data_IF_947115022770
#
_entry.id   IF_947115022770
#
_cell.length_a   1.000
_cell.length_b   1.000
_cell.length_c   1.000
_cell.angle_alpha   90.00
_cell.angle_beta   90.00
_cell.angle_gamma   90.00
#
_symmetry.space_group_name_H-M   'P 1'
#
loop_
_entity.id
_entity.type
_entity.pdbx_description
1 polymer ?
#
# COMPACT_ATOMS: atom_id res chain seq x y z
N UNK A 1 -12.45 -18.35 -7.66
CA UNK A 1 -10.93 -18.37 -7.16
C UNK A 1 -10.04 -19.18 -6.48
N UNK A 2 -9.11 -19.96 -6.54
CA UNK A 2 -8.56 -20.48 -5.45
C UNK A 2 -8.16 -19.09 -5.19
N UNK A 3 -7.88 -19.18 -4.25
CA UNK A 3 -6.72 -17.90 -3.47
C UNK A 3 -5.36 -19.15 -3.73
N UNK A 4 -3.93 -16.96 -4.33
CA UNK A 4 -2.91 -17.92 -4.06
C UNK A 4 -2.78 -18.61 -2.52
N UNK A 5 -2.39 -19.88 -2.60
CA UNK A 5 -2.78 -20.67 -1.04
C UNK A 5 -1.20 -20.34 -0.75
N UNK A 6 -1.10 -19.28 0.14
CA UNK A 6 0.03 -18.60 0.96
C UNK A 6 1.50 -19.71 1.43
N UNK A 7 1.42 -21.05 0.95
CA UNK A 7 1.93 -21.85 1.51
C UNK A 7 2.93 -22.45 0.89
N UNK A 8 3.16 -22.06 -0.76
CA UNK A 8 4.10 -22.82 -1.18
C UNK A 8 5.49 -22.64 -1.19
N UNK A 9 6.22 -21.25 -0.91
CA UNK A 9 7.32 -20.80 -0.28
C UNK A 9 7.97 -20.94 0.71
N UNK A 10 6.64 -21.69 2.07
CA UNK A 10 7.08 -21.75 3.34
C UNK A 10 7.78 -23.09 3.11
N UNK A 11 7.00 -24.34 1.97
CA UNK A 11 7.35 -25.76 1.79
C UNK A 11 9.24 -25.30 1.04
N UNK A 12 9.44 -24.28 0.55
CA UNK A 12 10.74 -24.33 0.14
C UNK A 12 12.13 -23.68 0.38
N UNK A 13 11.63 -22.36 1.00
CA UNK A 13 12.33 -21.88 2.76
C UNK A 13 11.86 -22.05 3.99
N UNK A 14 12.91 -22.84 4.83
CA UNK A 14 12.13 -23.22 6.07
C UNK A 14 12.73 -21.17 7.11
N UNK A 15 12.26 -20.57 7.42
CA UNK A 15 12.40 -19.78 8.51
C UNK A 15 12.08 -20.01 9.93
N UNK A 16 13.17 -19.66 10.80
CA UNK A 16 13.19 -20.03 12.16
C UNK A 16 12.36 -18.85 12.75
N UNK A 17 10.93 -19.61 13.51
CA UNK A 17 9.92 -18.87 14.14
C UNK A 17 10.48 -17.89 15.13
N UNK A 18 11.63 -18.63 15.96
CA UNK A 18 12.44 -17.45 16.68
C UNK A 18 12.80 -15.86 16.49
N UNK A 19 13.22 -16.48 14.59
CA UNK A 19 14.01 -15.12 14.16
C UNK A 19 13.01 -14.11 14.09
N UNK A 20 11.79 -14.49 13.41
CA UNK A 20 10.74 -13.65 13.40
C UNK A 20 10.12 -13.16 14.67
N UNK A 21 9.82 -13.86 15.50
CA UNK A 21 9.86 -13.10 16.75
C UNK A 21 10.42 -12.32 17.29
N UNK A 22 11.82 -12.60 17.53
CA UNK A 22 12.78 -11.64 17.50
C UNK A 22 12.82 -10.04 16.84
N UNK A 23 12.55 -10.40 15.66
CA UNK A 23 12.27 -9.24 14.79
C UNK A 23 11.11 -8.41 15.35
N UNK A 24 9.80 -9.00 15.20
CA UNK A 24 8.81 -8.39 15.55
C UNK A 24 8.73 -7.62 17.26
N UNK A 25 9.45 -8.41 17.73
CA UNK A 25 9.45 -7.89 19.15
C UNK A 25 10.38 -6.60 19.48
N UNK A 26 11.43 -6.53 18.85
CA UNK A 26 12.50 -5.43 17.77
C UNK A 26 11.12 -4.35 17.44
N UNK A 27 10.63 -4.81 16.68
CA UNK A 27 9.84 -3.68 16.07
C UNK A 27 8.68 -2.38 16.60
N UNK A 28 8.12 -3.76 17.69
CA UNK A 28 7.65 -3.34 18.66
C UNK A 28 7.73 -2.39 20.04
N UNK A 29 9.47 -2.48 19.72
CA UNK A 29 9.97 -1.57 20.35
C UNK A 29 9.85 0.23 20.38
N UNK A 30 9.36 0.09 19.06
CA UNK A 30 9.79 1.79 17.73
C UNK A 30 8.45 2.33 18.45
N UNK A 31 7.29 1.56 18.89
CA UNK A 31 5.58 2.18 18.62
C UNK A 31 5.47 3.22 20.21
N UNK A 32 5.15 4.19 19.91
CA UNK A 32 4.90 5.79 20.75
C UNK A 32 3.59 5.25 22.05
N UNK A 33 3.25 5.67 22.80
CA UNK A 33 2.07 5.39 23.55
C UNK A 33 0.99 6.43 22.50
N UNK A 34 1.33 7.18 21.62
CA UNK A 34 0.11 7.36 20.66
C UNK A 34 -0.30 6.39 19.58
N UNK A 35 0.72 5.10 19.48
CA UNK A 35 0.32 4.23 18.86
C UNK A 35 0.74 4.24 17.17
N UNK A 36 1.79 5.51 16.96
CA UNK A 36 2.39 5.69 15.83
C UNK A 36 3.98 4.72 15.97
N UNK A 37 4.14 4.47 15.00
CA UNK A 37 5.57 3.49 15.13
C UNK A 37 6.42 4.87 14.46
N UNK A 38 8.11 4.98 15.33
CA UNK A 38 9.22 5.68 14.46
C UNK A 38 10.32 5.17 13.94
N UNK A 39 10.65 5.51 13.16
CA UNK A 39 12.00 5.43 12.19
C UNK A 39 12.98 5.26 13.72
N UNK A 40 14.07 4.36 13.44
CA UNK A 40 15.06 4.76 14.33
C UNK A 40 16.07 5.85 14.14
N UNK A 41 16.52 6.52 15.19
CA UNK A 41 17.49 7.59 15.21
C UNK A 41 18.61 7.63 13.92
N UNK A 42 19.07 6.63 13.35
CA UNK A 42 19.82 6.53 12.24
C UNK A 42 19.46 7.94 10.98
N UNK A 43 18.29 6.94 10.80
CA UNK A 43 17.25 7.37 9.58
C UNK A 43 16.39 8.42 9.68
N UNK A 44 16.61 8.77 11.01
CA UNK A 44 15.43 10.50 11.25
C UNK A 44 15.69 11.05 10.34
N UNK A 45 17.24 11.43 10.23
CA UNK A 45 17.74 12.74 9.03
C UNK A 45 17.92 12.39 7.86
N UNK A 46 18.02 11.01 7.36
CA UNK A 46 18.22 10.46 6.25
C UNK A 46 17.28 9.03 5.97
N UNK A 47 16.24 9.15 5.59
CA UNK A 47 15.32 8.10 5.55
C UNK A 47 15.67 7.27 4.61
N UNK A 48 15.56 6.02 4.85
CA UNK A 48 15.77 5.32 3.49
C UNK A 48 14.71 5.13 2.55
N UNK A 49 13.28 6.12 2.77
CA UNK A 49 12.03 6.39 1.97
C UNK A 49 12.23 7.34 2.80
N UNK A 50 11.94 8.51 1.46
CA UNK A 50 11.18 10.12 1.84
C UNK A 50 10.20 9.88 2.39
N UNK A 51 9.37 9.20 1.74
CA UNK A 51 7.85 9.26 1.41
C UNK A 51 7.17 8.13 2.79
N UNK A 52 8.36 7.62 3.82
CA UNK A 52 7.72 6.81 5.46
C UNK A 52 8.79 7.59 6.06
N UNK A 53 9.37 8.77 6.36
CA UNK A 53 10.07 9.52 7.08
C UNK A 53 9.12 9.99 8.13
N UNK A 54 9.56 10.63 9.42
CA UNK A 54 9.29 10.89 10.12
C UNK A 54 8.35 12.66 9.94
N UNK A 55 9.04 13.02 8.98
CA UNK A 55 9.09 14.35 8.33
C UNK A 55 7.37 15.20 8.27
N UNK A 56 6.42 14.57 7.86
CA UNK A 56 5.30 14.49 7.67
C UNK A 56 4.63 14.35 8.29
N UNK A 57 3.20 14.36 8.56
CA UNK A 57 2.42 14.09 9.40
C UNK A 57 1.68 12.88 8.43
N UNK A 58 1.74 13.32 7.37
CA UNK A 58 0.89 11.22 5.79
C UNK A 58 2.47 10.55 5.83
N UNK A 59 3.31 11.41 6.06
CA UNK A 59 4.62 9.83 5.83
C UNK A 59 4.50 9.16 7.38
N UNK A 60 4.34 9.82 8.32
CA UNK A 60 4.08 8.92 9.74
C UNK A 60 3.17 8.21 9.43
N UNK A 61 1.98 8.72 9.03
CA UNK A 61 0.64 8.03 8.75
C UNK A 61 0.99 6.22 7.85
N UNK A 62 2.02 6.71 7.02
CA UNK A 62 2.17 5.40 5.95
C UNK A 62 3.51 5.01 6.66
N UNK A 63 4.23 5.66 7.37
CA UNK A 63 4.80 4.66 7.66
C UNK A 63 4.13 3.46 9.16
N UNK A 64 3.39 4.33 9.70
CA UNK A 64 2.58 3.28 10.79
C UNK A 64 1.70 2.39 10.11
N UNK A 65 1.08 2.64 8.97
CA UNK A 65 -0.02 2.18 8.22
C UNK A 65 0.62 0.68 7.87
N UNK A 66 2.31 0.71 7.09
CA UNK A 66 3.05 0.23 6.46
C UNK A 66 3.69 -1.13 7.45
N UNK A 67 4.23 -0.51 8.63
CA UNK A 67 4.00 -1.93 10.00
C UNK A 67 2.94 -2.30 10.29
N UNK A 68 1.71 -1.77 10.40
CA UNK A 68 1.04 -2.24 10.87
C UNK A 68 0.41 -3.56 9.91
N UNK A 69 0.45 -3.55 8.56
CA UNK A 69 0.05 -4.61 7.67
C UNK A 69 1.28 -5.50 7.37
N UNK A 70 2.42 -5.17 8.03
CA UNK A 70 3.48 -6.21 8.29
C UNK A 70 3.33 -7.13 9.37
N UNK A 71 3.13 -6.30 10.60
CA UNK A 71 2.67 -6.89 12.12
C UNK A 71 1.32 -8.00 11.44
N UNK A 72 0.28 -7.80 11.31
CA UNK A 72 -0.78 -8.34 10.91
C UNK A 72 -0.47 -9.48 10.09
N UNK A 73 0.04 -9.68 9.35
CA UNK A 73 0.75 -10.81 8.22
C UNK A 73 1.96 -11.60 9.22
N UNK A 74 2.69 -11.00 9.58
CA UNK A 74 3.27 -11.53 11.11
C UNK A 74 2.47 -12.27 12.27
N UNK A 75 1.08 -11.54 12.83
CA UNK A 75 0.66 -12.37 13.59
C UNK A 75 0.43 -13.88 14.05
N UNK A 76 -0.12 -14.65 12.45
CA UNK A 76 0.10 -15.90 12.12
C UNK A 76 1.04 -16.53 12.56
N UNK A 77 2.25 -16.36 12.68
CA UNK A 77 3.55 -16.85 12.79
C UNK A 77 4.22 -16.90 13.92
N UNK A 78 3.61 -15.63 14.74
CA UNK A 78 4.44 -15.64 16.21
C UNK A 78 3.21 -16.15 17.66
N UNK A 79 3.73 -17.06 18.21
CA UNK A 79 3.20 -17.56 19.44
C UNK A 79 3.41 -16.88 20.42
N UNK A 80 2.41 -17.33 21.80
CA UNK A 80 2.56 -17.31 23.22
C UNK A 80 2.60 -15.18 23.26
N UNK A 81 3.71 -14.45 24.44
CA UNK A 81 3.18 -13.39 24.96
C UNK A 81 3.45 -12.31 24.12
N UNK A 82 4.59 -12.48 22.49
CA UNK A 82 4.74 -12.02 21.56
C UNK A 82 3.73 -11.33 20.54
N UNK A 83 2.75 -12.39 20.76
CA UNK A 83 1.49 -12.48 20.28
C UNK A 83 0.63 -11.53 20.56
N UNK A 84 0.22 -11.40 22.03
CA UNK A 84 -0.57 -10.62 22.67
C UNK A 84 -0.07 -9.14 22.40
N UNK A 85 1.39 -8.92 22.67
CA UNK A 85 2.03 -7.42 22.19
C UNK A 85 1.38 -6.68 20.84
N UNK A 86 1.45 -7.94 19.46
CA UNK A 86 1.16 -7.49 18.38
C UNK A 86 -0.44 -7.09 18.42
N UNK A 87 -1.21 -8.04 18.77
CA UNK A 87 -2.29 -7.64 19.08
C UNK A 87 -2.72 -6.28 19.69
N UNK A 88 -2.75 -6.00 20.94
CA UNK A 88 -2.47 -4.46 21.32
C UNK A 88 -1.50 -3.57 20.32
N UNK A 89 -0.64 -3.70 20.12
CA UNK A 89 -0.23 -2.86 19.00
C UNK A 89 -0.64 -2.20 18.06
N UNK A 90 -1.34 -3.58 17.57
CA UNK A 90 -2.18 -3.12 16.03
C UNK A 90 -3.47 -2.57 16.56
N UNK A 91 -4.00 -2.68 17.57
CA UNK A 91 -5.22 -1.97 17.97
C UNK A 91 -4.69 -0.67 17.97
N UNK A 92 -3.82 -0.25 19.00
CA UNK A 92 -2.83 1.31 19.19
C UNK A 92 -2.83 2.09 17.88
N UNK A 93 -2.24 0.84 17.04
CA UNK A 93 -2.02 1.70 15.30
C UNK A 93 -3.14 2.25 14.89
N UNK A 94 -4.27 1.17 15.00
CA UNK A 94 -5.58 1.23 13.95
C UNK A 94 -6.19 2.82 14.81
N UNK A 95 -6.73 2.86 16.12
CA UNK A 95 -7.21 4.23 16.85
C UNK A 95 -5.76 5.27 16.38
N UNK A 96 -4.69 5.17 16.49
CA UNK A 96 -3.84 6.35 15.67
C UNK A 96 -4.17 6.85 14.44
N UNK A 97 -4.50 5.53 13.60
CA UNK A 97 -5.12 5.86 12.18
C UNK A 97 -6.13 6.32 11.61
N UNK A 98 -7.06 5.42 12.28
CA UNK A 98 -8.53 6.44 12.39
C UNK A 98 -8.72 7.88 12.86
N UNK A 99 -7.77 8.35 14.00
CA UNK A 99 -7.81 9.39 14.51
C UNK A 99 -6.71 10.43 13.81
N UNK A 100 -6.11 10.40 12.47
CA UNK A 100 -5.36 10.52 11.54
C UNK A 100 -6.02 11.00 10.18
N UNK A 101 -7.50 10.12 10.17
CA UNK A 101 -7.42 9.55 9.16
C UNK A 101 -8.16 11.20 7.83
N UNK A 102 -8.46 12.41 8.79
CA UNK A 102 -9.21 13.23 7.83
C UNK A 102 -8.12 14.14 7.85
N UNK A 103 -7.11 14.13 8.30
CA UNK A 103 -5.85 15.11 8.00
C UNK A 103 -4.93 14.55 6.96
N UNK A 104 -5.09 13.03 6.03
CA UNK A 104 -4.27 12.75 5.23
C UNK A 104 -4.65 13.86 4.04
N UNK A 105 -3.58 14.16 3.40
CA UNK A 105 -3.78 14.73 1.96
C UNK A 105 -3.18 14.09 1.26
N UNK A 106 -2.16 13.14 1.18
CA UNK A 106 -1.15 12.32 0.71
C UNK A 106 -2.62 11.05 0.41
N UNK A 107 -2.67 10.90 -0.97
CA UNK A 107 -2.91 10.00 -1.55
C UNK A 107 -2.47 8.03 -1.43
N UNK A 108 -1.39 8.71 -1.39
CA UNK A 108 -0.34 6.87 -1.20
C UNK A 108 -0.65 6.40 0.60
N UNK A 109 -0.33 7.98 1.09
CA UNK A 109 -0.56 7.71 2.59
C UNK A 109 -1.89 7.09 3.16
N UNK A 110 -3.25 7.96 2.32
CA UNK A 110 -4.34 7.31 2.36
C UNK A 110 -4.70 5.92 1.84
N UNK A 111 -4.54 5.63 0.84
CA UNK A 111 -4.55 3.86 0.18
C UNK A 111 -3.72 3.12 1.04
N UNK A 112 -2.35 3.41 1.67
CA UNK A 112 -2.00 2.27 2.64
C UNK A 112 -2.68 2.18 4.01
N UNK A 113 -3.34 3.51 4.06
CA UNK A 113 -3.80 3.57 5.56
C UNK A 113 -5.11 2.51 5.42
N UNK A 114 -6.16 2.80 4.16
CA UNK A 114 -6.92 2.10 4.17
C UNK A 114 -6.97 0.15 3.90
N UNK A 115 -6.00 0.27 3.55
CA UNK A 115 -5.91 -1.35 3.88
C UNK A 115 -4.96 -1.76 4.70
N UNK A 116 -4.73 -0.93 5.76
CA UNK A 116 -4.25 -1.06 6.81
C UNK A 116 -5.14 -1.63 7.63
N UNK A 117 -6.16 -0.49 7.92
CA UNK A 117 -7.59 -0.57 8.27
C UNK A 117 -8.78 -1.47 8.31
N UNK A 118 -8.72 -1.97 7.00
CA UNK A 118 -9.28 -3.32 6.05
C UNK A 118 -8.39 -4.62 7.14
N UNK A 119 -7.25 -4.48 7.42
CA UNK A 119 -6.95 -5.41 7.86
C UNK A 119 -6.96 -5.66 9.27
N UNK A 120 -6.95 -4.61 10.37
CA UNK A 120 -7.05 -4.40 11.23
C UNK A 120 -8.72 -4.63 11.60
N UNK A 121 -9.37 -4.38 10.91
CA UNK A 121 -10.87 -4.74 10.71
C UNK A 121 -11.85 -3.49 11.85
N UNK A 122 -10.91 -1.88 11.47
CA UNK A 122 -11.74 -0.96 11.87
C UNK A 122 -12.97 -1.05 11.44
N UNK A 123 -13.70 -0.33 12.13
CA UNK A 123 -15.14 0.43 12.08
C UNK A 123 -15.48 1.61 11.28
N UNK A 124 -13.99 2.33 11.25
CA UNK A 124 -14.03 3.51 10.27
C UNK A 124 -13.99 2.93 9.09
N UNK A 125 -13.32 1.89 8.47
CA UNK A 125 -12.97 1.87 7.07
C UNK A 125 -13.61 1.99 5.97
N UNK A 126 -14.96 2.43 6.33
CA UNK A 126 -16.31 2.75 5.26
C UNK A 126 -16.04 4.55 4.88
N UNK A 127 -15.48 4.86 6.27
CA UNK A 127 -15.12 6.53 5.68
C UNK A 127 -14.22 6.78 5.20
N UNK A 128 -13.03 5.81 5.51
CA UNK A 128 -11.93 5.78 5.13
C UNK A 128 -11.29 5.41 3.60
N UNK A 129 -12.78 4.34 2.93
CA UNK A 129 -12.87 4.20 1.61
C UNK A 129 -13.32 5.41 0.94
N UNK A 130 -14.48 5.90 1.41
CA UNK A 130 -15.35 7.33 0.77
C UNK A 130 -14.33 8.29 0.66
N UNK A 131 -13.40 8.72 1.27
CA UNK A 131 -12.03 9.39 1.61
C UNK A 131 -10.82 9.20 0.27
N UNK A 132 -11.17 7.73 0.30
CA UNK A 132 -9.91 7.53 -0.82
C UNK A 132 -10.78 7.73 -2.25
N UNK A 133 -12.26 7.81 -2.62
CA UNK A 133 -13.27 7.21 -3.90
C UNK A 133 -12.52 8.95 -3.50
N UNK A 134 -13.11 9.78 -3.04
CA UNK A 134 -12.75 11.12 -3.24
C UNK A 134 -11.54 11.66 -4.13
N UNK A 135 -10.45 11.22 -3.46
CA UNK A 135 -9.01 10.81 -4.23
C UNK A 135 -9.09 10.97 -5.50
N UNK A 136 -10.24 9.73 -6.12
CA UNK A 136 -9.96 9.44 -7.45
C UNK A 136 -9.80 10.25 -8.44
N UNK A 137 -8.41 9.72 -9.22
CA UNK A 137 -8.32 10.94 -10.58
C UNK A 137 -8.79 9.85 -12.05
N UNK A 138 -9.07 10.33 -12.47
CA UNK A 138 -9.31 9.59 -14.16
C UNK A 138 -8.57 10.17 -15.13
N UNK A 139 -8.02 9.28 -15.87
CA UNK A 139 -7.05 9.29 -17.19
C UNK A 139 -8.04 9.83 -18.47
N UNK A 140 -7.45 9.85 -19.61
CA UNK A 140 -7.96 10.37 -20.58
C UNK A 140 -8.75 9.30 -21.38
N UNK A 141 -8.59 7.84 -20.63
CA UNK A 141 -9.20 6.51 -21.49
C UNK A 141 -10.23 6.85 -20.57
N UNK A 142 -10.52 7.43 -19.63
CA UNK A 142 -11.92 7.32 -18.01
C UNK A 142 -11.24 6.17 -17.24
N UNK A 143 -10.18 5.66 -17.11
CA UNK A 143 -9.66 5.19 -16.11
C UNK A 143 -9.03 5.49 -14.79
N UNK A 144 -9.88 4.68 -13.70
CA UNK A 144 -9.40 5.27 -12.70
C UNK A 144 -8.35 4.83 -12.21
N UNK A 145 -6.99 6.33 -11.11
CA UNK A 145 -6.22 5.63 -10.06
C UNK A 145 -6.28 6.99 -9.85
N UNK A 146 -4.65 6.58 -8.56
CA UNK A 146 -4.97 7.12 -6.96
C UNK A 146 -3.42 7.50 -7.69
N UNK A 147 -2.98 8.93 -7.46
CA UNK A 147 -1.59 9.49 -7.15
C UNK A 147 -1.39 10.92 -6.50
N UNK A 148 -0.76 10.88 -6.17
CA UNK A 148 -0.16 12.71 -5.65
C UNK A 148 -0.21 13.33 -7.26
N UNK A 149 0.04 13.11 -8.07
CA UNK A 149 0.66 13.88 -9.25
C UNK A 149 -0.05 13.22 -10.60
N UNK A 150 -0.40 14.10 -11.20
CA UNK A 150 -0.64 13.79 -12.54
C UNK A 150 -0.19 12.85 -13.43
N UNK A 151 -0.42 11.59 -13.57
CA UNK A 151 -0.10 10.88 -14.52
C UNK A 151 -0.37 10.48 -15.96
N UNK A 152 0.73 10.87 -16.81
CA UNK A 152 -0.30 11.21 -18.28
C UNK A 152 0.02 9.86 -19.15
N UNK A 153 -1.58 9.81 -19.83
CA UNK A 153 -1.57 8.44 -20.62
C UNK A 153 -0.32 8.10 -21.48
N UNK A 154 -0.63 7.05 -21.73
CA UNK A 154 0.37 5.79 -22.71
C UNK A 154 0.54 6.89 -24.16
N UNK A 155 1.19 7.02 -25.11
CA UNK A 155 1.34 7.67 -26.25
C UNK A 155 0.64 6.91 -27.25
N UNK A 156 -0.29 7.58 -27.67
CA UNK A 156 -1.21 6.58 -28.78
C UNK A 156 -1.01 6.80 -30.04
N UNK A 157 -0.19 6.08 -30.91
CA UNK A 157 0.34 6.12 -32.62
C UNK A 157 -0.95 5.78 -33.26
N UNK A 158 -1.42 6.67 -34.38
CA UNK A 158 -2.50 5.88 -35.76
C UNK A 158 -1.87 5.56 -36.22
N UNK A 159 -1.89 4.20 -37.12
CA UNK A 159 -0.88 4.05 -38.15
C UNK A 159 -1.91 2.90 -38.98
N UNK A 160 -2.30 3.16 -40.14
CA UNK A 160 -3.45 2.52 -41.14
C UNK A 160 -4.42 2.42 -40.40
N UNK A 161 -5.16 3.18 -40.26
CA UNK A 161 -6.43 3.39 -39.27
C UNK A 161 -6.26 2.51 -37.99
N UNK A 162 -5.38 2.10 -37.50
CA UNK A 162 -5.42 1.12 -36.46
C UNK A 162 -4.40 1.98 -35.48
N UNK A 163 -5.30 2.02 -34.29
CA UNK A 163 -4.57 2.73 -33.02
C UNK A 163 -3.47 1.61 -32.57
N UNK A 164 -2.16 2.42 -32.11
CA UNK A 164 -1.41 1.65 -31.06
C UNK A 164 -0.81 2.24 -30.37
N UNK A 165 -0.79 1.47 -29.31
CA UNK A 165 -0.56 2.26 -27.57
C UNK A 165 1.24 2.03 -27.63
N UNK A 166 1.71 3.02 -27.59
CA UNK A 166 3.39 3.44 -27.47
C UNK A 166 3.62 2.73 -25.82
N UNK A 167 4.77 2.31 -25.59
CA UNK A 167 5.20 2.54 -24.11
C UNK A 167 5.98 3.46 -23.57
N UNK A 168 5.31 4.18 -22.30
CA UNK A 168 5.48 5.38 -21.75
C UNK A 168 6.87 5.50 -20.85
N UNK A 169 7.44 6.71 -21.37
CA UNK A 169 8.72 7.15 -20.33
C UNK A 169 8.60 7.56 -18.83
N UNK A 170 9.27 6.97 -18.05
CA UNK A 170 8.83 6.85 -16.84
C UNK A 170 9.11 8.54 -16.16
N UNK A 171 8.14 8.46 -15.64
CA UNK A 171 7.39 9.76 -14.99
C UNK A 171 7.96 9.80 -13.15
N UNK A 172 8.22 10.91 -12.58
CA UNK A 172 8.01 11.07 -11.53
C UNK A 172 6.74 10.61 -10.33
N UNK A 173 6.99 9.51 -9.63
CA UNK A 173 5.24 9.22 -9.35
C UNK A 173 4.78 8.57 -9.38
N UNK A 174 5.62 7.61 -10.87
CA UNK A 174 4.93 6.79 -11.55
C UNK A 174 4.37 4.85 -10.17
N UNK A 175 5.96 5.29 -9.52
CA UNK A 175 5.84 4.20 -8.58
C UNK A 175 5.00 4.09 -7.79
N UNK A 176 4.63 5.40 -6.84
CA UNK A 176 4.43 5.94 -5.85
C UNK A 176 2.68 5.59 -6.18
N UNK A 177 2.34 5.96 -7.64
CA UNK A 177 0.94 5.28 -8.51
C UNK A 177 0.68 4.29 -8.55
N UNK A 178 1.21 3.64 -8.85
CA UNK A 178 1.09 2.09 -9.19
C UNK A 178 1.07 1.21 -7.65
N UNK A 179 1.81 1.64 -6.78
CA UNK A 179 1.63 1.22 -5.31
C UNK A 179 0.53 1.56 -4.80
N UNK A 180 0.15 2.77 -4.84
CA UNK A 180 -1.53 3.78 -4.45
C UNK A 180 -2.67 2.71 -5.11
N UNK A 181 -2.76 2.58 -6.59
CA UNK A 181 -3.77 2.19 -7.15
C UNK A 181 -3.60 0.69 -6.67
N UNK A 182 -2.27 -0.12 -6.14
CA UNK A 182 -2.45 -1.48 -6.05
C UNK A 182 -3.11 -1.42 -4.74
N UNK A 183 -2.71 -0.51 -3.71
CA UNK A 183 -3.42 -0.99 -2.23
C UNK A 183 -4.54 -0.58 -2.74
N UNK A 184 -5.16 -0.02 -3.22
CA UNK A 184 -6.49 1.02 -3.50
C UNK A 184 -7.49 -0.40 -4.23
N UNK A 185 -6.69 -1.17 -5.14
CA UNK A 185 -7.58 -2.30 -5.35
C UNK A 185 -7.61 -2.95 -4.36
N UNK A 186 -6.36 -3.72 -3.97
CA UNK A 186 -6.97 -4.68 -2.38
C UNK A 186 -8.16 -4.30 -1.79
N UNK A 187 -8.07 -2.97 -1.32
CA UNK A 187 -9.36 -2.49 -0.58
C UNK A 187 -10.94 -2.86 -1.12
N UNK A 188 -10.79 -2.21 -2.48
CA UNK A 188 -11.79 -2.47 -2.93
C UNK A 188 -12.27 -3.64 -3.04
N UNK A 189 -11.36 -5.09 -3.30
CA UNK A 189 -11.51 -5.94 -4.21
C UNK A 189 -12.18 -6.95 -2.79
N UNK A 190 -11.36 -6.54 -1.80
CA UNK A 190 -11.69 -7.04 -0.47
C UNK A 190 -12.79 -6.72 0.18
N UNK A 191 -13.31 -5.64 0.05
CA UNK A 191 -14.46 -4.74 0.43
C UNK A 191 -15.67 -5.46 -0.59
N UNK A 192 -15.90 -5.30 -1.59
CA UNK A 192 -17.12 -5.11 -2.43
C UNK A 192 -17.05 -6.61 -3.84
N UNK A 193 -15.32 -6.80 -3.73
CA UNK A 193 -15.27 -8.43 -5.07
C UNK A 193 -15.14 -7.42 -5.98
N UNK A 194 -15.32 -8.20 -6.98
CA UNK A 194 -15.21 -8.00 -8.22
C UNK A 194 -16.40 -7.33 -9.09
N UNK A 195 -16.28 -5.67 -9.09
CA UNK A 195 -17.00 -4.74 -9.40
C UNK A 195 -16.07 -4.24 -10.68
N UNK A 196 -17.15 -3.32 -11.61
CA UNK A 196 -16.38 -2.75 -12.42
C UNK A 196 -15.77 -1.55 -12.37
N UNK A 197 -15.73 -0.82 -11.01
CA UNK A 197 -14.73 -0.22 -10.86
C UNK A 197 -13.38 -0.98 -10.80
N UNK A 198 -13.14 -1.87 -9.72
CA UNK A 198 -11.94 -3.07 -9.48
C UNK A 198 -11.46 -3.44 -11.14
N UNK A 199 -12.55 -3.82 -12.23
CA UNK A 199 -12.01 -3.86 -13.26
C UNK A 199 -11.05 -2.74 -14.31
N UNK A 200 -11.83 -1.40 -14.01
CA UNK A 200 -10.93 -0.40 -14.60
C UNK A 200 -9.59 -0.27 -13.75
N UNK A 201 -9.64 -0.45 -12.44
CA UNK A 201 -8.44 -0.19 -11.85
C UNK A 201 -7.44 -0.87 -12.49
N UNK A 202 -8.13 -2.11 -12.54
CA UNK A 202 -6.99 -3.23 -13.49
C UNK A 202 -6.33 -3.02 -14.73
N UNK A 203 -7.48 -2.39 -15.12
CA UNK A 203 -6.98 -2.34 -16.80
C UNK A 203 -6.07 -1.10 -16.89
N UNK A 204 -6.24 0.37 -15.82
CA UNK A 204 -5.58 0.87 -15.82
C UNK A 204 -3.96 0.36 -15.26
N UNK A 205 -3.99 -0.31 -14.24
CA UNK A 205 -2.65 -0.77 -13.91
C UNK A 205 -1.90 -1.87 -14.52
N UNK A 206 -2.28 -2.19 -15.50
CA UNK A 206 -2.42 -3.02 -17.22
C UNK A 206 -1.30 -1.95 -17.96
N UNK A 207 -1.83 -1.11 -18.35
CA UNK A 207 -1.50 0.28 -18.93
C UNK A 207 -0.18 1.09 -18.65
N UNK A 208 0.25 0.25 -17.13
CA UNK A 208 1.56 1.61 -16.47
C UNK A 208 3.26 0.74 -17.07
N UNK A 209 3.05 -0.39 -18.34
CA UNK A 209 3.91 -0.42 -18.89
C UNK A 209 5.04 0.32 -19.31
N UNK A 210 6.39 0.28 -18.93
CA UNK A 210 7.20 1.49 -19.00
C UNK A 210 8.28 0.83 -20.21
N UNK A 211 8.82 1.46 -21.14
CA UNK A 211 9.67 1.21 -22.73
C UNK A 211 10.85 0.39 -21.66
N UNK A 212 11.49 1.14 -20.45
CA UNK A 212 12.54 0.21 -20.12
C UNK A 212 13.12 -1.58 -20.11
N UNK A 213 11.57 -1.67 -19.65
CA UNK A 213 11.63 -3.50 -20.07
C UNK A 213 11.41 -4.19 -21.42
N UNK A 214 10.95 -3.11 -22.19
CA UNK A 214 11.08 -3.48 -23.89
C UNK A 214 12.48 -3.51 -24.12
N UNK A 215 13.36 -3.02 -24.14
CA UNK A 215 14.98 -3.12 -24.90
C UNK A 215 15.36 -4.36 -24.15
N UNK A 216 15.18 -5.18 -22.93
CA UNK A 216 16.05 -6.14 -22.89
C UNK A 216 15.48 -7.44 -23.86
N UNK A 217 14.38 -7.27 -24.45
CA UNK A 217 13.89 -8.25 -25.37
C UNK A 217 13.61 -8.07 -26.32
N UNK A 218 15.04 -6.94 -27.11
CA UNK A 218 14.52 -7.10 -28.49
C UNK A 218 16.25 -7.48 -29.01
#
# INVERSE_FOLDING_TARGET
>A
MRAAVYGDWEYVLYVDKRVVDAAVSWILGFQTAEGKFVETEHYIHTPLDSRMSDQTPDSRVAMTAHVLIALNECAALVEGHTRNRVVEAILSGIKYLEAKLNMIADTHALAIAVWALHLGRSEQLQTALNHLMNQIRVNTDGLPYWSPTEIPSPPVKKENQRLFRGARLYTEGDSAAVEATSYALLAFLAQDGVSPITDNIVLWLLLQVVEGLASIFR
#
